data_IF_074831218639
#
_entry.id   IF_074831218639
#
_cell.length_a   1.000
_cell.length_b   1.000
_cell.length_c   1.000
_cell.angle_alpha   90.00
_cell.angle_beta   90.00
_cell.angle_gamma   90.00
#
_symmetry.space_group_name_H-M   'P 1'
#
loop_
_entity.id
_entity.type
_entity.pdbx_description
1 polymer ?
#
# COMPACT_ATOMS: atom_id res chain seq x y z
N UNK A 1 1.50 15.14 -49.85
CA UNK A 1 1.17 14.66 -48.64
C UNK A 1 2.22 15.21 -46.83
N UNK A 2 2.11 15.73 -46.51
CA UNK A 2 3.20 15.97 -45.65
C UNK A 2 4.04 15.29 -44.90
N UNK A 3 5.63 15.67 -44.45
CA UNK A 3 5.84 15.23 -43.40
C UNK A 3 5.80 14.91 -41.94
N UNK A 4 5.15 16.09 -42.07
CA UNK A 4 4.74 16.09 -40.66
C UNK A 4 3.45 15.40 -40.13
N UNK A 5 2.83 15.31 -40.97
CA UNK A 5 1.36 13.95 -40.99
C UNK A 5 1.79 12.64 -41.13
N UNK A 6 2.99 12.06 -41.41
CA UNK A 6 3.57 10.74 -41.25
C UNK A 6 3.73 10.82 -39.95
N UNK A 7 4.81 11.98 -39.40
CA UNK A 7 5.07 11.82 -37.97
C UNK A 7 4.23 12.04 -37.10
N UNK A 8 2.85 12.48 -36.85
CA UNK A 8 2.05 12.10 -36.12
C UNK A 8 1.06 11.00 -35.96
N UNK A 9 1.01 10.17 -37.21
CA UNK A 9 0.62 8.62 -37.58
C UNK A 9 1.19 7.73 -37.16
N UNK A 10 2.82 8.38 -37.14
CA UNK A 10 3.97 7.71 -36.71
C UNK A 10 4.09 7.42 -34.79
N UNK A 11 2.94 8.76 -34.47
CA UNK A 11 3.03 8.93 -32.34
C UNK A 11 1.02 7.85 -32.53
N UNK A 12 1.24 6.83 -33.03
CA UNK A 12 0.60 5.73 -32.26
C UNK A 12 0.64 5.69 -30.69
N UNK A 13 0.16 6.69 -30.51
CA UNK A 13 0.37 6.72 -28.47
C UNK A 13 0.39 5.69 -27.66
N UNK A 14 2.29 5.07 -27.56
CA UNK A 14 2.67 3.68 -27.00
C UNK A 14 2.91 4.24 -25.55
N UNK A 15 1.65 4.23 -24.79
CA UNK A 15 1.49 4.44 -23.18
C UNK A 15 2.42 3.27 -22.84
N UNK A 16 3.40 2.94 -22.43
CA UNK A 16 4.29 1.71 -21.74
C UNK A 16 4.23 2.05 -20.36
N UNK A 17 3.47 1.18 -19.90
CA UNK A 17 3.56 1.20 -18.32
C UNK A 17 4.79 -0.03 -17.54
N UNK A 18 5.32 0.92 -16.84
CA UNK A 18 6.56 0.20 -16.07
C UNK A 18 5.68 0.16 -14.80
N UNK A 19 5.20 -1.50 -14.48
CA UNK A 19 4.79 -1.42 -13.50
C UNK A 19 5.31 -2.63 -12.28
N UNK A 20 5.61 -2.46 -10.76
CA UNK A 20 6.39 -3.75 -9.75
C UNK A 20 5.71 -4.43 -10.03
N UNK A 21 6.19 -5.86 -10.14
CA UNK A 21 5.50 -6.94 -10.02
C UNK A 21 3.93 -7.26 -10.35
N UNK A 22 2.87 -7.14 -10.62
CA UNK A 22 2.26 -7.03 -11.22
C UNK A 22 1.01 -6.55 -12.20
N UNK A 23 0.49 -7.44 -12.65
CA UNK A 23 -0.48 -7.22 -14.04
C UNK A 23 -1.52 -7.39 -14.22
N UNK A 24 -1.89 -6.88 -12.68
CA UNK A 24 -3.50 -6.22 -12.77
C UNK A 24 -3.62 -5.18 -11.58
N UNK A 25 -4.44 -3.95 -11.94
CA UNK A 25 -4.80 -3.27 -10.97
C UNK A 25 -5.56 -3.89 -9.70
N UNK A 26 -5.06 -3.56 -8.40
CA UNK A 26 -5.89 -3.80 -7.34
C UNK A 26 -7.04 -2.74 -6.88
N UNK A 27 -8.07 -2.87 -6.26
CA UNK A 27 -8.66 -2.03 -5.77
C UNK A 27 -8.71 -1.69 -4.08
N UNK A 28 -8.12 -0.72 -3.61
CA UNK A 28 -7.20 -0.95 -2.08
C UNK A 28 -8.00 -1.21 -0.76
N UNK A 29 -9.26 -0.50 -1.17
CA UNK A 29 -9.98 -0.52 -0.48
C UNK A 29 -10.99 -1.50 0.05
N UNK A 30 -10.74 -2.10 -1.47
CA UNK A 30 -11.73 -3.77 -0.83
C UNK A 30 -10.53 -4.92 0.10
N UNK A 31 -9.31 -4.30 0.49
CA UNK A 31 -7.93 -5.46 1.02
C UNK A 31 -8.60 -6.14 1.92
N UNK A 32 -9.28 -5.37 3.24
CA UNK A 32 -9.27 -5.93 4.28
C UNK A 32 -10.57 -7.13 4.23
N UNK A 33 -11.77 -6.69 3.55
CA UNK A 33 -12.62 -7.96 2.84
C UNK A 33 -12.02 -9.09 2.45
N UNK A 34 -11.62 -8.46 1.38
CA UNK A 34 -11.03 -9.64 0.46
C UNK A 34 -10.26 -10.38 1.30
N UNK A 35 -9.73 -10.56 2.27
CA UNK A 35 -8.63 -11.11 3.78
C UNK A 35 -10.08 -12.39 4.12
N UNK A 36 -11.15 -11.88 4.27
CA UNK A 36 -12.74 -13.08 4.97
C UNK A 36 -13.40 -13.31 3.56
N UNK A 37 -13.03 -12.86 2.75
CA UNK A 37 -14.25 -12.87 1.81
C UNK A 37 -13.30 -13.44 -0.19
N UNK A 38 -13.18 -14.46 -0.25
CA UNK A 38 -12.45 -14.39 -1.49
C UNK A 38 -12.52 -14.15 -2.50
N UNK A 39 -14.24 -14.11 -2.99
CA UNK A 39 -15.30 -13.80 -3.84
C UNK A 39 -14.75 -12.14 -4.40
N UNK A 40 -14.68 -11.33 -2.86
CA UNK A 40 -14.18 -9.92 -3.39
C UNK A 40 -12.86 -9.66 -3.78
N UNK A 41 -11.65 -10.71 -3.24
CA UNK A 41 -10.52 -10.77 -3.93
C UNK A 41 -10.33 -10.85 -5.44
N UNK A 42 -11.54 -11.84 -5.81
CA UNK A 42 -11.29 -12.14 -7.63
C UNK A 42 -11.57 -10.70 -8.10
N UNK A 43 -12.92 -10.19 -7.39
CA UNK A 43 -13.68 -9.04 -8.29
C UNK A 43 -12.66 -7.68 -8.06
N UNK A 44 -11.42 -7.54 -7.35
CA UNK A 44 -10.73 -6.41 -6.92
C UNK A 44 -10.14 -6.38 -7.98
N UNK A 45 -9.62 -7.49 -8.63
CA UNK A 45 -8.17 -7.19 -9.44
C UNK A 45 -8.72 -7.34 -10.99
N UNK A 46 -8.53 -6.23 -11.66
CA UNK A 46 -8.65 -5.64 -13.07
C UNK A 46 -7.18 -5.27 -13.95
N UNK A 47 -7.43 -6.67 -14.54
CA UNK A 47 -6.31 -7.00 -15.29
C UNK A 47 -6.08 -5.49 -16.28
N UNK A 48 -4.46 -5.62 -16.65
CA UNK A 48 -3.98 -4.34 -17.01
C UNK A 48 -4.11 -4.14 -18.69
N UNK A 49 -4.03 -5.83 -19.16
CA UNK A 49 -4.92 -5.76 -20.70
C UNK A 49 -6.36 -5.64 -20.92
N UNK A 50 -6.75 -5.84 -20.06
CA UNK A 50 -8.48 -5.36 -19.99
C UNK A 50 -8.63 -3.49 -20.32
N UNK A 51 -7.80 -3.10 -20.08
CA UNK A 51 -7.93 -1.22 -19.84
C UNK A 51 -6.71 -0.70 -20.22
N UNK A 52 -5.81 -0.81 -20.63
CA UNK A 52 -4.42 -0.90 -21.13
C UNK A 52 -4.06 -1.27 -22.67
N UNK A 53 -4.59 -0.32 -23.90
CA UNK A 53 -4.04 -0.70 -25.32
C UNK A 53 -2.60 -0.65 -25.32
N UNK A 54 -1.66 -0.42 -24.31
CA UNK A 54 -0.14 -0.14 -24.33
C UNK A 54 0.76 -1.19 -24.20
N UNK A 55 1.97 -1.08 -23.89
CA UNK A 55 2.86 -2.21 -23.42
C UNK A 55 2.79 -2.25 -21.98
N UNK A 56 2.62 -3.58 -21.04
CA UNK A 56 2.65 -3.88 -19.71
C UNK A 56 4.07 -4.26 -19.59
N UNK A 57 4.91 -3.85 -18.89
CA UNK A 57 6.32 -4.26 -18.60
C UNK A 57 6.54 -4.54 -17.04
N UNK A 58 5.81 -5.68 -16.54
CA UNK A 58 6.22 -6.33 -15.28
C UNK A 58 7.10 -5.87 -14.88
N UNK A 59 8.33 -5.15 -14.38
CA UNK A 59 9.33 -4.65 -13.61
C UNK A 59 9.33 -4.09 -12.78
N UNK A 60 10.47 -3.45 -11.45
CA UNK A 60 10.78 -2.93 -11.06
C UNK A 60 11.71 -2.12 -11.82
N UNK A 61 11.49 -0.34 -11.45
CA UNK A 61 12.20 0.73 -11.50
C UNK A 61 13.01 0.21 -10.53
N UNK A 62 14.59 0.70 -10.63
CA UNK A 62 15.68 1.02 -10.07
C UNK A 62 16.09 2.16 -9.37
N UNK A 63 16.00 3.41 -11.31
CA UNK A 63 16.82 4.40 -11.39
C UNK A 63 16.30 4.99 -12.35
N UNK A 64 16.66 6.03 -12.36
CA UNK A 64 16.02 7.19 -13.88
C UNK A 64 17.08 7.99 -14.14
N UNK A 65 17.61 7.65 -15.33
CA UNK A 65 19.09 8.60 -15.75
C UNK A 65 18.53 8.93 -17.18
N UNK A 66 18.48 10.34 -17.40
CA UNK A 66 18.10 11.31 -18.43
C UNK A 66 16.75 10.67 -19.24
N UNK A 67 16.58 10.09 -20.33
CA UNK A 67 15.00 10.15 -20.68
C UNK A 67 14.80 8.62 -20.83
N UNK A 68 15.34 8.11 -19.50
CA UNK A 68 15.40 6.30 -19.43
C UNK A 68 15.02 6.20 -18.07
N UNK A 69 13.81 5.29 -17.93
CA UNK A 69 13.94 4.49 -16.51
C UNK A 69 15.13 3.27 -16.79
N UNK A 70 15.71 2.93 -15.66
CA UNK A 70 16.57 1.71 -15.25
C UNK A 70 15.89 0.70 -14.29
N UNK A 71 15.60 -0.81 -15.25
CA UNK A 71 14.95 -1.66 -14.19
C UNK A 71 16.48 -2.39 -13.56
N UNK A 72 15.87 -2.96 -12.11
CA UNK A 72 16.22 -3.65 -11.29
C UNK A 72 17.45 -4.68 -12.32
N UNK A 73 16.89 -4.92 -13.48
CA UNK A 73 17.82 -5.75 -14.28
C UNK A 73 18.82 -4.77 -15.17
N UNK A 74 18.56 -4.15 -15.02
CA UNK A 74 20.01 -2.95 -15.85
C UNK A 74 19.08 -2.43 -17.37
N UNK A 75 18.52 -2.96 -17.91
CA UNK A 75 17.02 -2.70 -18.95
C UNK A 75 16.89 -1.46 -19.07
N UNK A 76 17.15 -0.47 -19.80
CA UNK A 76 16.64 0.48 -20.20
C UNK A 76 14.75 0.46 -20.44
N UNK A 77 13.98 1.66 -20.08
CA UNK A 77 12.97 1.90 -20.67
C UNK A 77 12.90 3.33 -21.00
N UNK A 78 12.94 3.95 -22.31
CA UNK A 78 13.32 5.41 -22.79
C UNK A 78 11.61 5.71 -22.54
N UNK A 79 11.43 7.08 -22.28
CA UNK A 79 10.64 7.61 -22.56
C UNK A 79 10.79 9.61 -23.02
N UNK A 80 9.36 9.46 -23.39
CA UNK A 80 9.53 11.28 -23.69
C UNK A 80 8.65 12.07 -22.62
N UNK A 81 7.75 11.25 -21.95
CA UNK A 81 7.02 11.80 -21.02
C UNK A 81 6.67 10.63 -19.74
N UNK A 82 6.96 10.89 -18.35
CA UNK A 82 7.42 9.82 -17.15
C UNK A 82 5.80 10.15 -16.82
N UNK A 83 5.39 9.00 -15.87
CA UNK A 83 4.38 9.89 -14.88
C UNK A 83 4.93 8.56 -13.59
N UNK A 84 5.05 8.77 -12.32
CA UNK A 84 5.75 7.99 -11.65
C UNK A 84 4.63 8.15 -10.72
N UNK A 85 3.60 6.78 -10.11
CA UNK A 85 2.46 6.67 -9.50
C UNK A 85 2.89 5.29 -8.88
N UNK A 86 3.96 5.27 -8.73
CA UNK A 86 4.51 4.56 -6.96
C UNK A 86 3.95 4.50 -5.94
N UNK A 87 2.79 3.66 -5.98
CA UNK A 87 2.06 3.88 -4.32
C UNK A 87 3.11 3.56 -3.27
N UNK A 88 2.22 3.60 -1.85
CA UNK A 88 2.99 3.29 -0.68
C UNK A 88 3.17 1.42 -1.08
N UNK A 89 4.42 1.09 -0.43
CA UNK A 89 4.40 -0.61 -0.28
C UNK A 89 3.64 -0.90 0.66
N UNK A 90 2.39 -1.14 -0.19
CA UNK A 90 1.32 -1.90 0.84
C UNK A 90 1.84 -3.55 0.88
N UNK A 91 2.51 -3.59 1.84
CA UNK A 91 2.77 -5.21 2.48
C UNK A 91 1.37 -5.75 3.03
N UNK A 92 0.04 -5.03 2.39
CA UNK A 92 -1.26 -5.53 1.78
C UNK A 92 -0.89 -6.33 0.66
N UNK A 93 0.24 -7.04 0.58
CA UNK A 93 0.21 -7.96 -0.85
C UNK A 93 -0.81 -9.13 -0.87
N UNK A 94 -1.84 -9.42 -1.45
CA UNK A 94 -2.88 -10.14 -1.73
C UNK A 94 -1.77 -11.52 -1.88
N UNK A 95 -1.58 -12.02 -0.69
CA UNK A 95 -1.20 -13.54 -0.73
C UNK A 95 -2.38 -14.28 -0.39
N UNK A 96 -2.85 -14.82 -1.28
CA UNK A 96 -4.00 -15.65 -1.04
C UNK A 96 -3.78 -17.09 0.02
N UNK A 97 -3.07 -16.82 0.94
CA UNK A 97 -2.60 -17.51 2.47
C UNK A 97 -3.43 -17.14 3.05
N UNK A 98 -3.45 -15.63 3.49
CA UNK A 98 -4.47 -14.71 4.39
C UNK A 98 -5.82 -15.06 5.28
N UNK A 99 -6.50 -15.82 3.46
CA UNK A 99 -8.19 -15.87 4.38
C UNK A 99 -8.04 -17.68 5.09
N UNK A 100 -7.09 -18.34 4.41
CA UNK A 100 -6.61 -19.83 5.22
C UNK A 100 -6.35 -19.46 6.42
N UNK A 101 -4.89 -18.89 6.26
CA UNK A 101 -4.52 -18.36 8.05
C UNK A 101 -5.82 -17.86 8.52
N UNK A 102 -6.24 -16.66 8.37
CA UNK A 102 -7.28 -16.61 9.22
C UNK A 102 -8.08 -17.58 9.59
N UNK A 103 -9.23 -18.31 8.67
CA UNK A 103 -10.04 -19.26 8.85
C UNK A 103 -9.32 -20.70 9.71
N UNK A 104 -8.31 -20.79 9.89
CA UNK A 104 -7.62 -22.28 10.36
C UNK A 104 -6.79 -21.27 11.70
N UNK A 105 -6.81 -20.57 12.27
CA UNK A 105 -6.21 -19.39 13.70
C UNK A 105 -7.24 -19.22 14.49
N UNK A 106 -6.95 -19.57 15.55
CA UNK A 106 -7.74 -19.67 16.81
C UNK A 106 -7.98 -18.64 17.68
N UNK A 107 -6.64 -17.94 17.27
CA UNK A 107 -6.37 -16.43 17.78
C UNK A 107 -5.47 -15.41 16.47
N UNK A 108 -5.86 -14.42 16.45
CA UNK A 108 -5.41 -13.42 16.01
C UNK A 108 -5.15 -11.88 16.10
N UNK A 109 -3.68 -11.63 16.08
CA UNK A 109 -3.52 -10.37 16.77
C UNK A 109 -3.20 -9.33 15.36
N UNK A 110 -3.87 -8.11 16.03
CA UNK A 110 -3.79 -6.94 14.60
C UNK A 110 -2.90 -6.11 15.33
N UNK A 111 -2.09 -5.52 14.90
CA UNK A 111 -1.19 -4.50 15.19
C UNK A 111 -1.26 -3.01 14.32
N UNK A 112 -1.78 -1.87 15.31
CA UNK A 112 -1.95 -0.67 14.24
C UNK A 112 -3.68 -0.69 14.52
N UNK A 113 -4.25 0.61 15.23
CA UNK A 113 -5.68 1.12 15.46
C UNK A 113 -6.22 1.83 14.53
N UNK A 114 -5.67 2.53 13.52
CA UNK A 114 -5.91 3.05 11.90
C UNK A 114 -7.02 2.22 11.04
N UNK A 115 -7.66 3.26 9.96
CA UNK A 115 -8.66 2.35 9.32
C UNK A 115 -8.35 0.98 9.06
N UNK A 116 -7.56 0.91 8.43
CA UNK A 116 -7.11 -0.40 8.20
C UNK A 116 -7.12 -1.34 9.18
N UNK A 117 -6.56 -1.38 10.40
CA UNK A 117 -6.96 -2.00 11.65
C UNK A 117 -7.63 -2.30 11.83
N UNK A 118 -8.75 -1.51 12.26
CA UNK A 118 -9.80 -1.55 12.21
C UNK A 118 -10.86 -2.16 11.45
N UNK A 119 -10.46 -1.77 10.45
CA UNK A 119 -11.80 -2.41 9.23
C UNK A 119 -11.31 -4.06 9.30
N UNK A 120 -10.10 -4.68 9.46
CA UNK A 120 -9.51 -5.65 9.59
C UNK A 120 -10.26 -6.66 10.60
N UNK A 121 -10.13 -5.92 11.93
CA UNK A 121 -10.70 -6.66 13.13
C UNK A 121 -12.40 -6.71 13.32
N UNK A 122 -12.83 -5.69 12.65
CA UNK A 122 -14.16 -5.79 12.19
C UNK A 122 -14.60 -7.10 11.21
N UNK A 123 -14.08 -7.06 10.21
CA UNK A 123 -14.08 -8.05 9.33
C UNK A 123 -13.94 -9.37 9.73
N UNK A 124 -12.90 -9.54 10.66
CA UNK A 124 -12.84 -11.11 11.65
C UNK A 124 -13.58 -11.22 12.34
N UNK A 125 -13.89 -10.10 13.21
CA UNK A 125 -15.12 -10.49 14.07
C UNK A 125 -16.44 -10.89 13.94
N UNK A 126 -16.73 -10.25 12.02
CA UNK A 126 -18.39 -10.38 11.58
C UNK A 126 -18.01 -12.05 10.76
N UNK A 127 -17.12 -12.39 10.41
CA UNK A 127 -17.16 -13.42 9.41
C UNK A 127 -16.32 -14.60 10.14
N UNK A 128 -16.05 -14.70 11.29
CA UNK A 128 -15.48 -15.75 11.98
C UNK A 128 -15.03 -15.40 13.88
N UNK A 129 -16.62 -15.32 13.98
CA UNK A 129 -17.14 -14.92 15.70
C UNK A 129 -16.69 -16.12 16.77
N UNK A 130 -16.13 -17.23 16.64
CA UNK A 130 -15.43 -17.80 17.25
C UNK A 130 -13.65 -17.32 17.09
N UNK A 131 -12.80 -17.10 16.24
CA UNK A 131 -12.05 -16.43 16.61
C UNK A 131 -11.69 -15.58 17.81
N UNK A 132 -10.63 -15.74 18.31
CA UNK A 132 -9.82 -14.80 19.35
C UNK A 132 -9.21 -13.65 18.82
N UNK A 133 -10.15 -12.25 18.64
CA UNK A 133 -9.15 -10.95 17.99
C UNK A 133 -8.61 -10.20 19.22
N UNK A 134 -7.65 -10.08 18.53
CA UNK A 134 -6.80 -9.03 19.84
C UNK A 134 -6.13 -7.80 19.10
N UNK A 135 -6.35 -6.62 19.12
CA UNK A 135 -6.18 -5.53 18.55
C UNK A 135 -5.35 -4.63 19.08
N UNK A 136 -3.83 -4.41 19.10
CA UNK A 136 -3.21 -3.40 19.43
C UNK A 136 -3.18 -2.55 18.86
N UNK A 137 -2.90 -1.53 19.52
CA UNK A 137 -3.04 0.33 19.13
C UNK A 137 -1.84 1.14 19.63
N UNK A 138 -1.02 1.90 19.32
CA UNK A 138 0.24 2.46 20.22
C UNK A 138 -0.36 4.04 21.00
N UNK A 139 -1.32 4.48 20.27
CA UNK A 139 -1.90 5.22 20.58
C UNK A 139 -3.21 5.50 21.79
N UNK A 140 -3.63 6.24 22.21
CA UNK A 140 -4.66 6.70 23.03
C UNK A 140 -6.48 6.18 22.58
N UNK A 141 -6.57 6.30 21.29
CA UNK A 141 -7.67 6.40 20.94
C UNK A 141 -7.34 5.57 19.08
N UNK A 142 -8.31 4.87 18.94
CA UNK A 142 -8.52 4.02 17.54
C UNK A 142 -9.14 4.87 17.01
N UNK A 143 -8.53 4.96 15.56
CA UNK A 143 -9.19 6.15 13.91
C UNK A 143 -9.02 7.64 14.34
N UNK A 144 -7.65 7.81 15.28
CA UNK A 144 -6.67 8.93 15.07
C UNK A 144 -7.35 10.13 13.86
N UNK A 145 -6.87 9.73 13.05
CA UNK A 145 -7.15 10.34 11.58
C UNK A 145 -8.86 10.58 11.35
N UNK A 146 -9.52 10.01 11.68
CA UNK A 146 -11.10 9.99 11.37
C UNK A 146 -12.08 10.98 12.59
N UNK A 147 -11.47 11.45 13.61
CA UNK A 147 -11.81 12.02 14.37
C UNK A 147 -12.57 11.60 15.76
N UNK A 148 -12.73 12.28 16.67
CA UNK A 148 -12.79 11.50 18.22
C UNK A 148 -14.27 11.01 18.33
N UNK A 149 -15.32 10.89 17.66
CA UNK A 149 -16.39 10.09 17.29
C UNK A 149 -16.46 9.23 16.94
N UNK A 150 -15.93 8.92 15.94
CA UNK A 150 -15.24 8.02 14.92
C UNK A 150 -14.80 6.64 15.74
N UNK A 151 -13.53 7.24 16.34
CA UNK A 151 -12.81 6.56 17.56
C UNK A 151 -13.66 5.61 18.52
N UNK A 152 -14.45 6.24 18.89
CA UNK A 152 -15.42 6.10 20.62
C UNK A 152 -16.18 5.05 20.09
N UNK A 153 -16.24 5.10 19.24
CA UNK A 153 -17.54 4.48 18.08
C UNK A 153 -16.96 3.13 17.58
N UNK A 154 -16.19 2.80 17.06
CA UNK A 154 -15.21 1.81 16.80
C UNK A 154 -14.81 1.32 17.83
N UNK A 155 -14.12 1.44 19.01
CA UNK A 155 -13.83 0.88 20.00
C UNK A 155 -14.67 -0.24 20.86
N UNK A 156 -15.98 0.71 20.85
CA UNK A 156 -17.43 0.57 21.73
C UNK A 156 -18.16 -0.67 20.68
N UNK A 157 -17.99 -0.45 19.21
CA UNK A 157 -18.32 -1.80 18.83
C UNK A 157 -17.50 -2.98 18.56
N UNK A 158 -16.54 -2.74 18.85
CA UNK A 158 -15.31 -4.00 18.44
C UNK A 158 -15.33 -4.79 20.05
N UNK A 159 -15.31 -4.24 21.20
CA UNK A 159 -15.54 -4.90 22.19
C UNK A 159 -16.45 -5.12 22.46
N UNK A 160 -18.14 -4.28 21.57
CA UNK A 160 -19.46 -5.43 21.82
C UNK A 160 -19.07 -6.97 21.16
N UNK A 161 -18.47 -7.46 19.99
CA UNK A 161 -17.70 -7.87 19.25
C UNK A 161 -16.81 -8.96 19.85
N UNK A 162 -16.73 -9.20 21.30
CA UNK A 162 -15.18 -9.81 21.50
C UNK A 162 -14.03 -9.32 21.70
N UNK A 163 -13.85 -8.19 20.42
CA UNK A 163 -12.54 -7.72 20.62
C UNK A 163 -11.69 -7.46 21.50
N UNK A 164 -10.34 -8.18 22.23
CA UNK A 164 -9.88 -7.26 22.73
C UNK A 164 -8.89 -5.85 22.71
N UNK A 165 -9.38 -4.77 23.07
CA UNK A 165 -8.37 -4.03 22.54
C UNK A 165 -7.49 -3.36 23.34
N UNK A 166 -6.36 -2.98 23.07
CA UNK A 166 -5.46 -2.52 23.87
C UNK A 166 -4.68 -1.10 23.11
N UNK A 167 -5.00 0.01 24.13
CA UNK A 167 -4.47 1.46 23.56
C UNK A 167 -3.04 1.49 24.43
N UNK A 168 -2.68 2.53 23.38
CA UNK A 168 -1.56 2.96 24.48
C UNK A 168 0.09 2.04 24.30
N UNK A 169 0.01 0.75 23.71
CA UNK A 169 0.68 -0.19 23.61
C UNK A 169 1.29 -0.65 22.31
N UNK A 170 2.44 -0.53 21.64
CA UNK A 170 3.34 -1.45 21.42
C UNK A 170 3.44 -2.75 20.93
N UNK A 171 3.95 -3.09 19.55
CA UNK A 171 4.22 -4.48 19.77
C UNK A 171 5.65 -4.16 18.44
N UNK A 172 6.56 -4.31 19.27
CA UNK A 172 8.34 -4.68 18.39
C UNK A 172 8.10 -5.93 17.33
N UNK A 173 7.57 -5.74 16.12
CA UNK A 173 7.18 -6.60 14.75
C UNK A 173 8.91 -7.19 14.89
N UNK A 174 10.09 -6.29 14.57
CA UNK A 174 11.23 -6.26 13.84
C UNK A 174 11.97 -7.52 14.99
N UNK A 175 11.98 -7.66 16.22
CA UNK A 175 12.40 -9.04 17.01
C UNK A 175 11.97 -10.13 16.93
N UNK A 176 10.53 -10.13 16.08
CA UNK A 176 10.35 -11.75 16.19
C UNK A 176 10.82 -12.38 14.78
N UNK A 177 10.97 -13.99 15.04
CA UNK A 177 11.10 -14.55 14.21
C UNK A 177 10.17 -15.15 13.61
N UNK A 178 10.25 -16.04 12.26
CA UNK A 178 9.41 -16.84 11.61
C UNK A 178 8.65 -17.97 12.78
N UNK A 179 7.72 -17.87 13.09
CA UNK A 179 6.59 -18.67 13.87
C UNK A 179 6.82 -18.67 15.35
N UNK A 180 7.20 -17.77 15.62
CA UNK A 180 6.76 -16.65 16.98
C UNK A 180 5.12 -16.45 17.07
N UNK A 181 4.90 -16.72 18.56
CA UNK A 181 3.10 -16.82 19.02
C UNK A 181 2.94 -15.90 20.09
N UNK A 182 4.21 -15.61 20.67
CA UNK A 182 4.06 -14.89 21.38
C UNK A 182 4.43 -13.70 21.38
N UNK A 183 4.05 -12.75 21.58
CA UNK A 183 4.10 -11.17 21.42
C UNK A 183 4.36 -10.31 23.07
N UNK A 184 5.19 -9.51 22.64
CA UNK A 184 4.69 -8.32 24.33
C UNK A 184 4.68 -7.27 23.70
N UNK A 185 3.76 -6.65 24.65
CA UNK A 185 3.58 -5.29 24.63
C UNK A 185 4.90 -4.60 24.81
N UNK A 186 4.74 -3.10 24.62
CA UNK A 186 5.43 -2.00 25.44
C UNK A 186 5.05 -2.10 27.24
N UNK A 187 4.24 -2.15 27.62
CA UNK A 187 3.76 -2.53 29.16
C UNK A 187 4.20 -3.83 29.37
N UNK A 188 4.65 -4.88 28.88
CA UNK A 188 4.88 -5.95 29.28
C UNK A 188 4.23 -7.18 29.18
N UNK A 189 2.38 -6.79 28.94
CA UNK A 189 1.54 -7.56 28.34
C UNK A 189 1.65 -8.67 27.22
N UNK A 190 1.97 -9.76 27.66
CA UNK A 190 1.87 -11.39 26.85
C UNK A 190 0.40 -11.59 26.34
N UNK A 191 0.84 -11.35 24.20
CA UNK A 191 -0.24 -12.24 24.23
C UNK A 191 0.29 -13.08 22.96
N UNK A 192 -0.39 -14.56 23.07
CA UNK A 192 -0.10 -15.79 22.53
C UNK A 192 -1.18 -15.55 21.25
N UNK A 193 -0.79 -15.52 19.95
CA UNK A 193 -1.63 -15.29 18.23
C UNK A 193 -1.10 -17.22 17.64
N UNK A 194 -1.89 -17.35 16.87
CA UNK A 194 -1.65 -18.02 15.84
C UNK A 194 -1.30 -17.45 14.44
N UNK A 195 -1.81 -15.97 14.37
CA UNK A 195 -1.45 -15.16 12.99
C UNK A 195 -1.60 -13.70 13.78
N UNK A 196 -0.37 -13.05 13.33
CA UNK A 196 -0.51 -11.93 13.35
C UNK A 196 -0.59 -10.79 11.87
N UNK A 197 -1.37 -9.62 11.90
CA UNK A 197 -1.06 -8.90 10.73
C UNK A 197 -1.17 -7.71 11.21
N UNK A 198 0.49 -6.72 10.62
CA UNK A 198 0.54 -5.68 10.90
C UNK A 198 -0.38 -4.66 9.52
N UNK A 199 -1.06 -3.62 10.46
CA UNK A 199 -1.40 -2.71 9.74
C UNK A 199 -1.02 -1.10 10.17
N UNK A 200 0.55 -1.22 10.39
CA UNK A 200 1.25 0.04 10.89
C UNK A 200 1.27 0.87 9.52
N UNK A 201 1.80 2.05 9.37
CA UNK A 201 2.39 2.62 8.09
C UNK A 201 3.61 1.89 7.72
N UNK A 202 3.88 2.09 6.66
CA UNK A 202 5.14 1.86 5.55
C UNK A 202 5.70 2.39 4.88
N UNK A 203 7.14 2.60 5.16
CA UNK A 203 7.57 3.41 4.28
C UNK A 203 7.48 3.94 2.67
N UNK A 204 7.42 4.93 2.33
CA UNK A 204 7.08 5.08 0.62
C UNK A 204 7.74 4.65 -0.15
N UNK A 205 7.24 4.12 -1.22
CA UNK A 205 8.50 3.18 -2.22
C UNK A 205 9.08 4.32 -3.21
N UNK A 206 9.58 5.64 -2.55
CA UNK A 206 10.13 6.24 -3.17
C UNK A 206 12.22 5.75 -2.70
N UNK A 207 12.00 4.75 -2.38
CA UNK A 207 13.92 4.68 -1.59
C UNK A 207 14.47 4.73 -2.72
N UNK A 208 14.25 3.94 -4.25
CA UNK A 208 14.66 3.75 -5.47
C UNK A 208 14.99 5.04 -6.12
N UNK A 209 13.81 6.19 -5.86
CA UNK A 209 14.61 7.68 -6.44
C UNK A 209 15.29 8.26 -5.65
N UNK A 210 15.53 8.25 -4.76
CA UNK A 210 16.60 8.93 -3.51
C UNK A 210 18.12 8.59 -4.38
N UNK A 211 18.30 7.56 -5.16
CA UNK A 211 19.78 7.59 -5.49
C UNK A 211 19.54 8.06 -6.91
N UNK A 212 18.38 8.49 -7.69
CA UNK A 212 18.38 8.80 -9.03
C UNK A 212 18.51 10.28 -9.12
N UNK A 213 18.55 10.61 -10.15
CA UNK A 213 18.57 12.27 -10.88
C UNK A 213 17.57 12.81 -9.89
N UNK A 214 16.35 12.72 -9.69
CA UNK A 214 15.45 13.21 -9.16
C UNK A 214 15.18 13.27 -7.47
N UNK A 215 16.41 12.78 -6.65
CA UNK A 215 17.13 13.07 -5.48
C UNK A 215 16.39 14.11 -4.48
N UNK A 216 17.02 15.62 -5.35
CA UNK A 216 17.04 16.93 -5.10
C UNK A 216 15.25 17.21 -5.41
N UNK A 217 14.09 16.29 -5.77
CA UNK A 217 12.85 16.46 -5.60
C UNK A 217 12.38 15.98 -4.92
N UNK A 218 12.78 15.51 -3.88
CA UNK A 218 12.15 14.76 -2.80
C UNK A 218 12.19 15.76 -1.49
N UNK A 219 11.33 15.97 -0.90
CA UNK A 219 10.80 16.37 0.71
C UNK A 219 11.78 15.65 1.65
N UNK A 220 11.40 16.44 2.53
CA UNK A 220 12.01 15.31 4.32
C UNK A 220 11.41 14.57 4.56
N UNK A 221 10.42 13.96 3.95
CA UNK A 221 9.55 12.82 4.18
C UNK A 221 9.49 11.71 3.23
N UNK A 222 10.37 11.89 2.14
CA UNK A 222 10.65 11.44 0.99
C UNK A 222 9.56 11.73 -0.10
N UNK A 223 8.51 12.44 -0.66
CA UNK A 223 7.64 12.83 -1.64
C UNK A 223 8.19 13.41 -2.28
N UNK A 224 7.52 13.19 -4.00
CA UNK A 224 8.31 13.92 -4.97
C UNK A 224 7.48 15.18 -4.60
N UNK A 225 8.12 16.19 -4.88
CA UNK A 225 7.42 17.33 -4.92
C UNK A 225 6.85 17.94 -6.25
N UNK A 226 5.36 18.26 -6.59
CA UNK A 226 4.81 18.59 -7.41
C UNK A 226 4.30 19.81 -7.83
N UNK A 227 4.26 20.50 -8.87
CA UNK A 227 3.16 21.75 -9.17
C UNK A 227 1.90 21.73 -9.31
N UNK A 228 1.26 22.42 -9.16
CA UNK A 228 -0.35 22.40 -9.65
C UNK A 228 -0.92 21.65 -10.53
N UNK A 229 0.01 21.05 -11.21
CA UNK A 229 -0.39 20.74 -12.83
C UNK A 229 0.13 19.18 -12.55
N UNK A 230 0.91 18.34 -11.19
CA UNK A 230 1.06 17.18 -10.43
C UNK A 230 2.54 17.33 -11.33
N UNK A 231 3.33 18.29 -12.08
CA UNK A 231 5.07 18.49 -12.76
C UNK A 231 5.48 18.02 -11.40
N UNK A 232 6.82 17.27 -11.50
CA UNK A 232 7.89 17.30 -10.64
C UNK A 232 8.57 18.56 -10.74
N UNK A 233 8.99 19.00 -9.16
CA UNK A 233 9.82 20.47 -9.62
C UNK A 233 11.02 20.49 -9.99
N UNK A 234 10.75 21.29 -11.24
CA UNK A 234 12.20 21.09 -11.96
C UNK A 234 12.39 20.79 -13.26
N UNK A 235 11.12 19.86 -13.58
CA UNK A 235 10.86 19.01 -14.59
C UNK A 235 9.97 19.51 -15.50
N UNK A 236 10.23 19.23 -16.70
CA UNK A 236 8.96 19.74 -18.10
C UNK A 236 8.37 18.56 -18.66
N UNK A 237 8.68 17.18 -18.56
CA UNK A 237 8.33 16.05 -18.57
C UNK A 237 8.31 15.07 -18.17
N UNK A 238 7.88 15.22 -16.59
CA UNK A 238 7.67 14.41 -15.91
C UNK A 238 6.90 14.77 -14.65
N UNK A 239 5.99 14.08 -14.43
CA UNK A 239 4.85 14.02 -13.64
C UNK A 239 5.02 12.66 -12.41
N UNK A 240 4.11 13.15 -11.57
CA UNK A 240 3.81 12.39 -10.54
C UNK A 240 2.40 12.65 -9.60
N UNK A 241 2.04 10.94 -9.12
CA UNK A 241 0.57 11.14 -8.95
C UNK A 241 0.67 9.87 -7.50
N UNK A 242 -0.39 10.23 -6.14
CA UNK A 242 -0.75 9.55 -5.78
C UNK A 242 0.26 9.28 -4.31
N UNK A 243 0.60 8.73 -3.43
CA UNK A 243 0.87 8.49 -2.29
C UNK A 243 1.97 9.19 -2.24
N UNK A 244 3.03 9.10 -3.41
CA UNK A 244 4.36 9.55 -3.94
C UNK A 244 4.40 11.23 -3.34
N UNK A 245 3.77 11.81 -4.10
CA UNK A 245 4.11 13.00 -4.57
C UNK A 245 3.52 13.99 -2.53
N UNK A 246 3.85 15.29 -2.79
CA UNK A 246 3.78 15.70 -1.42
C UNK A 246 2.29 16.58 -2.00
N UNK A 247 1.58 17.58 -0.97
CA UNK A 247 0.08 18.05 -1.23
C UNK A 247 0.56 19.52 -1.68
N UNK A 248 0.05 19.05 -2.64
CA UNK A 248 0.75 20.44 -3.90
C UNK A 248 0.06 22.14 -2.46
N UNK A 249 1.08 22.30 -2.22
CA UNK A 249 0.59 23.74 -1.52
C UNK A 249 0.36 24.76 -2.68
N UNK A 250 -0.56 25.73 -2.82
CA UNK A 250 -1.27 26.58 -3.85
C UNK A 250 -1.19 27.95 -3.22
#
# INVERSE_FOLDING_TARGET
>A
MNESKKRCDALKRRCDALKRRKEYLEIPWTNMRSKVEPSVAEKSLINHSDYLSGQVITASAADISGEAVIRTEGRLVEYTYLVIAAALEYLISFTFPDDVKIKYSDSILIVGGEPSGVELAAEIAVNYPDNKVTLVHDRPRLLESAGQKAGGKALLWLRSKNVEVYLEQSIDLESMSEGDRLYRTSSGIEITADCCFSCLDRPLSSSWIRGSELKDCLDNDGRLMVDVNLRVKGQLNIFAAGDIIDIPVG
#
